data_IF_143464554992
#
_entry.id   IF_143464554992
#
_cell.length_a   1.000
_cell.length_b   1.000
_cell.length_c   1.000
_cell.angle_alpha   90.00
_cell.angle_beta   90.00
_cell.angle_gamma   90.00
#
_symmetry.space_group_name_H-M   'P 1'
#
loop_
_entity.id
_entity.type
_entity.pdbx_description
1 polymer ?
#
# COMPACT_ATOMS: atom_id res chain seq x y z
N UNK A 1 -41.83 -28.59 92.28
CA UNK A 1 -41.63 -29.40 91.24
C UNK A 1 -41.35 -29.46 89.55
N UNK A 2 -39.98 -29.89 89.31
CA UNK A 2 -39.29 -30.17 88.49
C UNK A 2 -39.60 -29.04 87.16
N UNK A 3 -38.68 -28.45 86.57
CA UNK A 3 -38.57 -28.20 85.18
C UNK A 3 -37.76 -28.27 84.50
N UNK A 4 -37.93 -29.55 83.30
CA UNK A 4 -36.94 -30.23 82.79
C UNK A 4 -36.55 -29.28 81.97
N UNK A 5 -34.74 -30.13 81.47
CA UNK A 5 -34.58 -29.54 80.53
C UNK A 5 -34.65 -30.39 79.57
N UNK A 6 -35.00 -30.61 77.99
CA UNK A 6 -35.00 -31.57 76.72
C UNK A 6 -33.45 -31.12 76.23
N UNK A 7 -32.85 -31.85 76.06
CA UNK A 7 -31.76 -32.10 75.10
C UNK A 7 -32.15 -32.30 73.92
N UNK A 8 -32.00 -31.55 72.90
CA UNK A 8 -32.39 -31.76 71.30
C UNK A 8 -31.12 -32.27 70.47
N UNK A 9 -30.88 -33.87 70.48
CA UNK A 9 -29.91 -34.22 69.70
C UNK A 9 -30.07 -34.13 67.93
N UNK A 10 -28.83 -34.00 67.32
CA UNK A 10 -28.79 -34.00 66.11
C UNK A 10 -28.84 -34.91 65.06
N UNK A 11 -29.52 -34.27 64.12
CA UNK A 11 -29.19 -36.32 62.91
C UNK A 11 -29.16 -35.02 61.90
N UNK A 12 -27.33 -34.64 61.76
CA UNK A 12 -27.41 -33.81 60.24
C UNK A 12 -26.33 -34.86 59.73
N UNK A 13 -26.12 -36.00 59.94
CA UNK A 13 -25.33 -36.69 59.49
C UNK A 13 -25.49 -37.69 58.57
N UNK A 14 -26.44 -38.20 58.46
CA UNK A 14 -27.24 -39.15 57.65
C UNK A 14 -27.46 -38.32 55.81
N UNK A 15 -28.02 -37.21 56.29
CA UNK A 15 -27.99 -36.33 55.16
C UNK A 15 -26.85 -35.94 54.39
N UNK A 16 -26.18 -35.51 55.00
CA UNK A 16 -24.70 -35.09 54.42
C UNK A 16 -23.68 -36.39 53.61
N UNK A 17 -23.71 -37.47 54.38
CA UNK A 17 -23.51 -38.73 53.71
C UNK A 17 -24.24 -38.65 52.57
N UNK A 18 -25.91 -39.07 52.54
CA UNK A 18 -26.19 -39.24 51.10
C UNK A 18 -26.05 -38.30 49.86
N UNK A 19 -25.67 -37.37 50.12
CA UNK A 19 -25.62 -36.19 48.99
C UNK A 19 -24.19 -36.03 48.36
N UNK A 20 -23.10 -36.74 49.47
CA UNK A 20 -21.34 -36.88 49.32
C UNK A 20 -21.89 -38.12 48.39
N UNK A 21 -22.58 -39.13 48.67
CA UNK A 21 -22.56 -40.69 48.00
C UNK A 21 -23.54 -40.31 46.45
N UNK A 22 -24.33 -39.38 46.03
CA UNK A 22 -24.84 -38.84 44.98
C UNK A 22 -23.83 -38.07 44.23
N UNK A 23 -23.43 -37.36 44.78
CA UNK A 23 -22.51 -36.84 44.26
C UNK A 23 -21.19 -37.76 43.71
N UNK A 24 -20.80 -38.72 44.59
CA UNK A 24 -19.98 -39.85 43.91
C UNK A 24 -20.53 -40.24 42.39
N UNK A 25 -21.37 -40.97 43.14
CA UNK A 25 -22.49 -41.64 41.62
C UNK A 25 -22.14 -41.21 40.42
N UNK A 26 -22.60 -39.60 40.71
CA UNK A 26 -22.47 -38.85 39.69
C UNK A 26 -21.36 -38.61 38.98
N UNK A 27 -20.23 -38.34 39.27
CA UNK A 27 -18.79 -38.23 39.47
C UNK A 27 -18.32 -39.57 38.46
N UNK A 28 -18.43 -40.64 39.32
CA UNK A 28 -18.15 -42.26 38.93
C UNK A 28 -19.04 -42.27 37.47
N UNK A 29 -20.65 -41.96 37.30
CA UNK A 29 -21.15 -42.27 36.21
C UNK A 29 -20.76 -41.23 34.86
N UNK A 30 -20.76 -40.10 35.00
CA UNK A 30 -19.90 -39.38 34.26
C UNK A 30 -18.63 -39.56 33.83
N UNK A 31 -17.69 -39.81 34.86
CA UNK A 31 -16.30 -40.43 34.11
C UNK A 31 -16.38 -41.93 33.34
N UNK A 32 -17.35 -43.09 33.73
CA UNK A 32 -17.47 -43.88 33.00
C UNK A 32 -17.70 -43.37 31.63
N UNK A 33 -19.31 -42.78 31.47
CA UNK A 33 -19.73 -42.55 30.38
C UNK A 33 -18.27 -41.65 29.21
N UNK A 34 -18.13 -40.92 29.91
CA UNK A 34 -16.81 -40.46 29.30
C UNK A 34 -15.73 -41.30 29.11
N UNK A 35 -15.14 -42.21 29.26
CA UNK A 35 -14.14 -42.87 29.29
C UNK A 35 -14.58 -43.97 28.47
N UNK A 36 -15.96 -44.54 28.14
CA UNK A 36 -16.52 -45.92 27.18
C UNK A 36 -16.85 -44.80 26.05
N UNK A 37 -17.16 -43.95 26.22
CA UNK A 37 -17.39 -43.29 24.73
C UNK A 37 -15.82 -42.90 24.20
N UNK A 38 -15.30 -42.49 25.20
CA UNK A 38 -13.85 -42.22 24.33
C UNK A 38 -12.67 -43.32 23.96
N UNK A 39 -13.22 -44.66 24.50
CA UNK A 39 -12.54 -46.08 24.43
C UNK A 39 -13.48 -46.87 23.17
N UNK A 40 -14.77 -46.42 23.07
CA UNK A 40 -15.43 -46.87 21.97
C UNK A 40 -14.85 -46.29 20.51
N UNK A 41 -14.55 -44.64 20.71
CA UNK A 41 -14.06 -43.99 20.08
C UNK A 41 -12.48 -44.32 19.32
N UNK A 42 -11.81 -45.01 20.11
CA UNK A 42 -10.44 -45.70 20.12
C UNK A 42 -10.74 -47.29 19.62
N UNK A 43 -11.81 -47.90 19.81
CA UNK A 43 -12.08 -49.30 19.46
C UNK A 43 -12.64 -49.33 18.10
N UNK A 44 -12.97 -48.12 17.26
CA UNK A 44 -13.75 -48.27 15.54
C UNK A 44 -12.66 -48.18 14.83
N UNK A 45 -11.16 -48.06 15.10
CA UNK A 45 -10.30 -48.26 13.94
C UNK A 45 -9.64 -49.38 14.35
N UNK A 46 -10.40 -50.85 14.12
CA UNK A 46 -9.56 -51.84 13.70
C UNK A 46 -9.59 -51.96 12.37
N UNK A 47 -8.61 -51.66 11.54
CA UNK A 47 -8.40 -51.59 10.02
C UNK A 47 -8.48 -53.28 9.80
N UNK A 48 -9.60 -53.36 9.62
CA UNK A 48 -9.96 -55.22 8.45
C UNK A 48 -9.85 -55.16 6.88
N UNK A 49 -8.86 -55.42 6.87
CA UNK A 49 -8.43 -55.71 4.90
C UNK A 49 -9.34 -56.68 4.41
N UNK A 50 -10.48 -55.58 4.61
CA UNK A 50 -11.70 -56.48 3.82
C UNK A 50 -10.97 -56.03 2.24
N UNK A 51 -11.23 -57.01 1.36
CA UNK A 51 -11.05 -57.15 -0.01
C UNK A 51 -12.49 -56.99 -0.48
N UNK A 52 -13.01 -55.78 -0.61
CA UNK A 52 -14.51 -55.67 -0.62
C UNK A 52 -14.44 -54.25 -1.19
N UNK A 53 -14.68 -54.10 -2.65
CA UNK A 53 -15.03 -53.46 -3.74
C UNK A 53 -14.99 -51.69 -3.19
N UNK A 54 -14.04 -51.17 -4.23
CA UNK A 54 -13.90 -50.02 -3.38
C UNK A 54 -14.88 -48.71 -3.53
N UNK A 55 -15.60 -48.31 -2.70
CA UNK A 55 -16.72 -47.31 -3.01
C UNK A 55 -15.25 -46.24 -3.20
N UNK A 56 -15.41 -45.21 -4.48
CA UNK A 56 -14.85 -44.41 -4.70
C UNK A 56 -14.45 -43.18 -3.27
N UNK A 57 -13.48 -42.78 -2.74
CA UNK A 57 -13.29 -42.38 -1.86
C UNK A 57 -13.77 -41.24 -2.36
N UNK A 58 -15.29 -40.42 -1.58
CA UNK A 58 -15.52 -39.20 -1.82
C UNK A 58 -14.64 -38.24 -1.32
N UNK A 59 -14.53 -36.74 -2.12
CA UNK A 59 -13.59 -36.15 -1.74
C UNK A 59 -13.84 -35.33 -0.13
N UNK A 60 -12.93 -35.17 0.76
CA UNK A 60 -13.28 -34.57 1.64
C UNK A 60 -13.77 -33.03 1.53
N UNK A 61 -14.72 -33.11 2.24
CA UNK A 61 -15.51 -31.17 2.32
C UNK A 61 -14.99 -30.04 1.60
N UNK A 62 -13.61 -30.09 2.31
CA UNK A 62 -12.61 -29.42 2.18
C UNK A 62 -12.17 -29.71 0.88
N UNK A 63 -11.81 -30.34 -0.04
CA UNK A 63 -11.08 -30.71 -1.36
C UNK A 63 -12.29 -30.26 -2.12
N UNK A 64 -13.64 -30.74 -1.62
CA UNK A 64 -14.53 -30.18 -2.47
C UNK A 64 -14.55 -29.21 -3.11
N UNK A 65 -14.78 -28.17 -1.73
CA UNK A 65 -14.59 -26.78 -1.52
C UNK A 65 -13.66 -25.96 -2.13
N UNK A 66 -12.42 -26.68 -2.24
CA UNK A 66 -10.94 -26.01 -2.85
C UNK A 66 -11.18 -26.40 -4.49
N UNK A 67 -11.38 -27.23 -4.78
CA UNK A 67 -11.69 -27.87 -6.16
C UNK A 67 -13.15 -27.01 -6.64
N UNK A 68 -13.78 -26.88 -5.99
CA UNK A 68 -14.57 -25.45 -6.59
C UNK A 68 -14.56 -24.48 -6.63
N UNK A 69 -13.63 -23.58 -5.13
CA UNK A 69 -13.33 -22.08 -5.65
C UNK A 69 -12.34 -21.92 -7.07
N UNK A 70 -10.91 -23.20 -7.05
CA UNK A 70 -10.33 -23.49 -7.92
C UNK A 70 -11.01 -23.28 -9.52
N UNK A 71 -12.18 -23.82 -9.69
CA UNK A 71 -13.00 -24.29 -11.09
C UNK A 71 -13.59 -22.82 -11.23
N UNK A 72 -14.06 -22.19 -10.34
CA UNK A 72 -14.51 -20.88 -10.66
C UNK A 72 -13.65 -19.92 -10.98
N UNK A 73 -12.18 -19.89 -10.53
CA UNK A 73 -11.28 -18.80 -10.79
C UNK A 73 -11.21 -18.72 -12.16
N UNK A 74 -11.53 -17.73 -12.93
CA UNK A 74 -11.13 -17.52 -14.35
C UNK A 74 -10.03 -16.13 -14.70
N UNK A 75 -8.91 -16.64 -15.63
CA UNK A 75 -7.67 -15.42 -15.52
C UNK A 75 -8.57 -14.60 -16.80
N UNK A 76 -9.39 -14.86 -17.61
CA UNK A 76 -10.23 -14.04 -18.13
C UNK A 76 -10.79 -12.89 -17.68
N UNK A 77 -11.47 -13.09 -16.72
CA UNK A 77 -12.06 -12.11 -15.50
C UNK A 77 -11.00 -11.35 -14.97
N UNK A 78 -10.27 -12.33 -14.84
CA UNK A 78 -8.92 -10.95 -13.81
C UNK A 78 -8.68 -10.21 -14.75
N UNK A 79 -8.22 -10.47 -16.31
CA UNK A 79 -7.94 -9.31 -17.52
C UNK A 79 -9.05 -8.58 -17.68
N UNK A 80 -10.08 -8.79 -17.51
CA UNK A 80 -11.20 -7.84 -17.74
C UNK A 80 -11.18 -6.54 -16.71
N UNK A 81 -11.78 -7.52 -15.43
CA UNK A 81 -11.32 -6.65 -14.35
C UNK A 81 -9.99 -5.44 -14.22
N UNK A 82 -8.87 -5.97 -14.58
CA UNK A 82 -7.85 -5.20 -14.41
C UNK A 82 -7.76 -4.09 -15.18
N UNK A 83 -8.60 -4.62 -16.85
CA UNK A 83 -8.79 -3.32 -17.96
C UNK A 83 -9.65 -2.22 -17.38
N UNK A 84 -10.73 -2.50 -16.64
CA UNK A 84 -11.64 -2.01 -16.15
C UNK A 84 -11.04 -1.07 -15.52
N UNK A 85 -10.56 -1.01 -14.35
CA UNK A 85 -10.02 -0.31 -13.50
C UNK A 85 -8.83 0.71 -14.18
N UNK A 86 -7.99 0.03 -14.76
CA UNK A 86 -7.03 0.60 -15.51
C UNK A 86 -7.31 1.58 -16.51
N UNK A 87 -8.56 1.73 -16.82
CA UNK A 87 -8.99 3.01 -18.33
C UNK A 87 -9.01 3.86 -17.98
N UNK A 88 -8.61 4.33 -16.87
CA UNK A 88 -8.61 6.07 -16.51
C UNK A 88 -7.75 5.99 -14.60
N UNK A 89 -6.88 7.17 -15.14
CA UNK A 89 -6.43 7.16 -13.54
C UNK A 89 -7.64 7.28 -12.60
N UNK A 90 -7.07 6.70 -11.11
CA UNK A 90 -7.33 6.41 -10.25
C UNK A 90 -7.19 6.98 -9.09
N UNK A 91 -6.65 8.26 -8.37
CA UNK A 91 -5.43 8.28 -7.77
C UNK A 91 -6.87 8.90 -6.17
N UNK A 92 -6.11 8.76 -4.99
CA UNK A 92 -6.75 8.71 -3.64
C UNK A 92 -7.85 10.14 -3.74
N UNK A 93 -9.10 9.58 -3.37
CA UNK A 93 -9.88 11.04 -3.66
C UNK A 93 -10.94 11.51 -4.98
N UNK A 94 -10.29 11.06 -6.20
CA UNK A 94 -10.70 11.00 -7.13
C UNK A 94 -12.10 10.80 -7.50
N UNK A 95 -12.53 11.57 -8.44
CA UNK A 95 -13.84 11.34 -8.77
C UNK A 95 -14.08 9.51 -9.56
N UNK A 96 -13.10 9.22 -10.11
CA UNK A 96 -12.90 7.30 -10.74
C UNK A 96 -12.74 6.72 -9.44
N UNK A 97 -11.80 7.14 -8.42
CA UNK A 97 -11.51 6.36 -7.27
C UNK A 97 -12.93 5.86 -6.16
N UNK A 98 -13.99 7.00 -6.34
CA UNK A 98 -14.98 6.59 -6.00
C UNK A 98 -16.17 6.09 -6.28
N UNK A 99 -16.11 6.37 -7.98
CA UNK A 99 -16.80 5.44 -9.07
C UNK A 99 -16.51 3.98 -8.58
N UNK A 100 -15.83 3.33 -8.89
CA UNK A 100 -14.83 2.50 -8.36
C UNK A 100 -15.28 1.90 -7.10
N UNK A 101 -15.28 2.22 -5.98
CA UNK A 101 -15.49 2.17 -4.64
C UNK A 101 -17.39 1.95 -4.71
N UNK A 102 -18.14 2.47 -5.58
CA UNK A 102 -19.67 2.44 -5.73
C UNK A 102 -19.84 1.26 -5.96
N UNK A 103 -19.64 0.66 -7.28
CA UNK A 103 -19.32 -0.46 -8.31
C UNK A 103 -18.92 -1.60 -7.16
N UNK A 104 -18.01 -1.32 -6.58
CA UNK A 104 -17.56 -2.43 -5.61
C UNK A 104 -18.22 -3.31 -5.13
N UNK A 105 -19.12 -2.12 -4.30
CA UNK A 105 -20.22 -2.19 -2.92
C UNK A 105 -21.44 -3.05 -3.85
N UNK A 106 -21.81 -2.26 -4.90
CA UNK A 106 -23.02 -2.50 -5.60
C UNK A 106 -22.94 -4.03 -6.08
N UNK A 107 -21.27 -4.47 -6.17
CA UNK A 107 -21.60 -6.40 -6.64
C UNK A 107 -21.29 -7.27 -5.66
N UNK A 108 -20.66 -6.64 -4.77
CA UNK A 108 -20.50 -7.03 -3.31
C UNK A 108 -22.08 -7.34 -2.91
N UNK A 109 -22.59 -6.40 -2.67
CA UNK A 109 -24.18 -7.01 -2.39
C UNK A 109 -25.24 -7.61 -3.34
N UNK A 110 -24.88 -7.25 -4.46
CA UNK A 110 -25.61 -8.51 -5.53
C UNK A 110 -24.93 -9.56 -5.37
N UNK A 111 -23.52 -9.91 -5.21
CA UNK A 111 -22.99 -11.33 -4.81
C UNK A 111 -23.96 -12.07 -3.38
N UNK A 112 -24.48 -11.33 -2.70
CA UNK A 112 -24.85 -11.88 -1.10
C UNK A 112 -24.24 -11.75 -0.17
N UNK A 113 -23.26 -10.78 -0.06
CA UNK A 113 -22.44 -10.74 0.97
C UNK A 113 -23.69 -10.11 2.16
N UNK A 114 -23.16 -11.10 3.38
CA UNK A 114 -24.08 -10.59 4.95
C UNK A 114 -24.01 -9.44 4.62
N UNK A 115 -22.98 -8.44 4.88
CA UNK A 115 -22.93 -7.21 5.21
C UNK A 115 -22.27 -6.64 4.06
N UNK A 116 -22.38 -5.31 3.68
CA UNK A 116 -21.87 -4.27 2.61
C UNK A 116 -21.41 -3.05 3.20
N UNK A 117 -20.34 -2.44 3.68
CA UNK A 117 -20.11 -1.54 4.29
C UNK A 117 -19.04 -0.61 3.40
N UNK A 118 -19.28 0.54 3.46
CA UNK A 118 -18.61 2.06 2.96
C UNK A 118 -18.00 2.88 3.74
N UNK A 119 -17.17 2.24 4.75
CA UNK A 119 -16.89 3.51 5.49
C UNK A 119 -15.91 4.72 4.94
N UNK A 120 -16.44 6.24 5.42
CA UNK A 120 -15.75 7.63 5.16
C UNK A 120 -14.43 7.77 5.80
N UNK A 121 -13.38 8.29 5.39
CA UNK A 121 -12.55 8.96 5.77
C UNK A 121 -12.31 10.49 5.28
N UNK A 122 -12.26 11.11 5.97
CA UNK A 122 -11.87 12.68 5.69
C UNK A 122 -10.22 13.10 5.62
N UNK A 123 -9.58 12.67 4.61
CA UNK A 123 -8.06 12.74 4.74
C UNK A 123 -7.57 14.06 4.44
N UNK A 124 -6.26 14.27 4.44
CA UNK A 124 -5.45 15.60 4.21
C UNK A 124 -4.81 15.24 2.97
N UNK A 125 -5.13 14.75 1.54
CA UNK A 125 -3.94 14.35 0.72
C UNK A 125 -3.47 15.41 -0.12
N UNK A 126 -2.05 15.47 -0.19
CA UNK A 126 -1.26 16.28 -1.08
C UNK A 126 -1.78 16.06 -2.51
N UNK A 127 -1.72 17.21 -3.47
CA UNK A 127 -2.19 17.00 -5.27
C UNK A 127 -1.83 17.72 -5.78
N UNK A 128 -0.66 17.83 -7.18
CA UNK A 128 -0.74 18.95 -8.11
C UNK A 128 -1.41 19.98 -8.40
N UNK A 129 -0.91 21.32 -8.53
CA UNK A 129 -1.88 22.18 -8.78
C UNK A 129 -1.75 22.46 -10.50
N UNK A 130 -3.19 21.89 -11.10
CA UNK A 130 -2.91 21.59 -12.48
C UNK A 130 -2.95 22.99 -13.49
N UNK A 131 -3.31 23.88 -13.09
CA UNK A 131 -2.83 25.70 -13.52
C UNK A 131 -1.82 26.14 -13.18
N UNK A 132 -1.29 25.70 -12.02
CA UNK A 132 0.23 25.97 -11.89
C UNK A 132 0.81 24.92 -11.91
N UNK A 133 1.38 24.33 -12.36
CA UNK A 133 2.02 22.62 -12.42
C UNK A 133 3.69 23.46 -12.20
N UNK A 134 4.34 22.19 -11.50
CA UNK A 134 5.52 22.19 -10.83
C UNK A 134 6.39 22.58 -11.76
N UNK A 135 7.64 22.95 -12.05
CA UNK A 135 8.72 22.67 -12.77
C UNK A 135 9.98 23.24 -12.22
N UNK A 136 11.02 23.08 -13.33
CA UNK A 136 12.48 23.25 -13.35
C UNK A 136 12.94 24.31 -13.75
N UNK A 137 14.02 25.25 -13.75
CA UNK A 137 14.01 26.23 -15.09
C UNK A 137 15.77 26.05 -14.81
N UNK A 138 16.69 26.14 -15.45
CA UNK A 138 17.61 26.48 -15.40
C UNK A 138 18.39 27.70 -15.81
N UNK A 139 18.64 28.23 -15.38
CA UNK A 139 19.15 30.29 -15.34
C UNK A 139 20.49 30.11 -15.38
N UNK A 140 20.79 31.03 -16.57
CA UNK A 140 22.74 30.97 -16.94
C UNK A 140 22.20 32.65 -17.35
N UNK A 141 23.22 33.32 -16.41
CA UNK A 141 23.24 35.01 -16.42
C UNK A 141 22.07 35.38 -16.40
N UNK A 142 20.81 35.18 -15.43
CA UNK A 142 19.83 35.58 -15.12
C UNK A 142 19.08 35.11 -16.11
N UNK A 143 19.41 34.74 -17.18
CA UNK A 143 18.23 33.97 -17.96
C UNK A 143 17.74 32.89 -18.06
N UNK A 144 16.16 32.50 -18.47
CA UNK A 144 16.09 31.32 -18.64
C UNK A 144 16.62 30.68 -19.77
N UNK A 145 17.18 29.48 -19.86
CA UNK A 145 18.08 29.24 -20.94
C UNK A 145 16.44 27.29 -21.54
N UNK A 146 16.50 26.84 -20.01
CA UNK A 146 15.74 25.61 -20.21
C UNK A 146 14.78 25.61 -19.39
N UNK A 147 13.57 24.82 -19.33
CA UNK A 147 12.46 24.44 -18.68
C UNK A 147 12.18 23.26 -18.65
N UNK A 148 11.97 22.37 -17.85
CA UNK A 148 10.98 21.37 -17.47
C UNK A 148 10.08 21.36 -16.88
N UNK A 149 8.65 20.78 -17.33
CA UNK A 149 7.43 21.57 -16.89
C UNK A 149 7.11 20.23 -16.30
N UNK A 150 6.87 19.98 -15.42
CA UNK A 150 6.15 19.05 -14.20
C UNK A 150 4.89 18.81 -14.84
N UNK A 151 4.49 18.74 -16.46
CA UNK A 151 3.33 17.80 -16.96
C UNK A 151 3.51 17.25 -17.98
N UNK A 152 3.06 16.34 -18.00
CA UNK A 152 3.06 15.15 -19.39
C UNK A 152 1.49 14.62 -19.77
N UNK A 153 1.72 14.05 -21.03
CA UNK A 153 0.13 13.29 -21.74
C UNK A 153 0.92 11.86 -21.43
N UNK A 154 -0.03 11.35 -20.84
CA UNK A 154 -0.42 9.96 -20.89
C UNK A 154 -1.29 9.21 -21.73
N UNK A 155 -1.40 7.85 -21.78
CA UNK A 155 -1.87 6.81 -22.30
C UNK A 155 -2.42 5.58 -21.24
N UNK A 156 -3.10 5.27 -21.26
CA UNK A 156 -3.34 3.51 -20.31
C UNK A 156 -2.67 2.56 -20.91
N UNK A 157 -2.63 2.56 -22.57
CA UNK A 157 -1.75 1.61 -23.23
C UNK A 157 -1.20 2.48 -24.75
N UNK A 158 -0.33 1.87 -25.36
CA UNK A 158 0.41 2.29 -26.96
C UNK A 158 -0.59 2.91 -27.62
N UNK A 159 -1.65 1.82 -27.96
CA UNK A 159 -2.86 1.82 -28.86
C UNK A 159 -4.03 2.81 -28.10
N UNK A 160 -4.05 3.16 -27.52
CA UNK A 160 -5.48 4.14 -26.46
C UNK A 160 -5.13 5.21 -27.66
N UNK A 161 -6.44 6.02 -27.46
CA UNK A 161 -7.05 7.19 -27.92
C UNK A 161 -6.85 8.19 -27.09
N UNK A 162 -7.37 7.61 -25.97
CA UNK A 162 -7.71 8.79 -24.64
C UNK A 162 -6.45 9.00 -24.53
N UNK A 163 -6.11 10.54 -24.20
CA UNK A 163 -4.98 10.97 -23.55
C UNK A 163 -5.46 11.61 -22.48
N UNK A 164 -4.62 11.55 -21.34
CA UNK A 164 -4.61 12.28 -19.97
C UNK A 164 -3.66 12.88 -19.36
N UNK A 165 -3.74 14.17 -19.05
CA UNK A 165 -2.56 14.86 -18.45
C UNK A 165 -2.38 14.69 -16.87
N UNK A 166 -0.89 14.54 -16.98
CA UNK A 166 -0.31 13.96 -15.67
C UNK A 166 0.56 14.77 -15.16
N UNK A 167 0.86 15.38 -13.83
CA UNK A 167 1.27 16.16 -13.28
C UNK A 167 2.25 15.23 -12.45
N UNK A 168 3.70 14.77 -12.49
CA UNK A 168 4.47 14.84 -11.69
C UNK A 168 4.68 14.82 -10.54
N UNK A 169 4.94 14.42 -8.94
CA UNK A 169 4.98 15.18 -8.33
C UNK A 169 5.58 14.57 -7.02
N UNK A 170 6.25 14.97 -5.90
CA UNK A 170 6.39 14.37 -4.41
C UNK A 170 5.10 14.68 -3.71
N UNK A 171 4.06 13.90 -3.14
CA UNK A 171 3.00 13.89 -1.88
C UNK A 171 3.73 14.69 -0.89
N UNK A 172 3.15 15.77 -0.16
CA UNK A 172 3.77 16.36 0.88
C UNK A 172 4.93 17.42 0.39
N UNK A 173 5.31 17.33 -0.60
CA UNK A 173 6.70 17.84 -1.00
C UNK A 173 6.15 19.29 -0.02
N UNK A 174 6.76 20.57 0.37
CA UNK A 174 6.19 21.41 0.88
C UNK A 174 6.41 22.44 -0.75
N UNK A 175 5.30 23.83 -0.77
CA UNK A 175 5.22 24.68 -1.93
C UNK A 175 6.04 25.74 -1.47
N UNK A 176 7.02 26.03 -2.69
CA UNK A 176 7.95 26.96 -2.53
C UNK A 176 8.68 27.00 -3.77
N UNK A 177 9.63 28.85 -4.31
CA UNK A 177 10.37 28.58 -5.25
C UNK A 177 11.82 28.50 -4.53
N UNK A 178 12.33 27.82 -5.05
CA UNK A 178 13.68 28.25 -4.73
C UNK A 178 15.05 28.22 -5.53
N UNK A 179 16.18 28.95 -5.33
CA UNK A 179 16.81 28.95 -6.51
C UNK A 179 18.25 28.45 -6.05
N UNK A 180 19.28 27.94 -6.65
CA UNK A 180 20.54 27.64 -6.12
C UNK A 180 21.64 26.66 -7.43
N UNK A 181 22.55 26.83 -6.95
CA UNK A 181 23.78 26.31 -7.76
C UNK A 181 23.15 24.49 -7.54
N UNK A 182 23.38 23.61 -8.66
CA UNK A 182 22.82 21.90 -8.42
C UNK A 182 24.22 21.53 -8.40
N UNK A 183 24.01 20.26 -7.03
CA UNK A 183 24.75 19.34 -6.65
C UNK A 183 24.34 18.28 -7.25
N UNK A 184 25.00 16.91 -7.47
CA UNK A 184 24.84 16.14 -8.05
C UNK A 184 25.39 14.72 -6.05
N UNK A 185 24.29 14.42 -5.58
CA UNK A 185 24.67 13.21 -4.06
C UNK A 185 24.49 11.83 -4.26
N UNK A 186 24.40 11.06 -5.85
CA UNK A 186 24.31 10.14 -6.25
C UNK A 186 23.07 9.55 -5.73
N UNK A 187 22.90 8.64 -4.68
CA UNK A 187 21.66 8.07 -4.04
C UNK A 187 21.30 9.07 -2.73
N UNK A 188 22.36 9.74 -2.48
CA UNK A 188 21.81 10.57 -0.83
C UNK A 188 22.11 10.17 -0.14
N UNK A 189 22.38 9.17 -0.32
CA UNK A 189 22.93 8.16 1.20
C UNK A 189 23.90 8.88 2.46
N UNK A 190 23.85 8.71 3.07
CA UNK A 190 25.00 9.52 4.38
C UNK A 190 26.56 9.19 4.02
N UNK A 191 27.04 7.92 3.35
CA UNK A 191 28.05 7.82 2.84
C UNK A 191 28.32 8.80 2.10
N UNK A 192 27.46 8.61 0.70
CA UNK A 192 27.41 9.37 -0.63
C UNK A 192 27.91 11.05 -0.11
N UNK A 193 27.14 11.53 0.56
CA UNK A 193 27.05 12.80 0.63
C UNK A 193 28.46 13.06 1.57
N UNK A 194 28.85 12.14 2.88
CA UNK A 194 29.96 12.49 3.49
C UNK A 194 31.53 12.23 2.32
N UNK A 195 31.22 11.35 0.77
CA UNK A 195 32.29 11.22 -0.25
C UNK A 195 32.55 12.65 -1.01
N UNK A 196 31.44 12.81 -1.60
CA UNK A 196 31.21 14.12 -2.05
C UNK A 196 32.19 15.01 -1.04
N UNK A 197 31.13 15.86 0.07
CA UNK A 197 32.00 16.57 0.64
C UNK A 197 33.68 16.86 1.22
N UNK A 198 34.25 15.38 0.70
CA UNK A 198 35.10 14.72 1.27
C UNK A 198 36.08 15.41 0.24
N UNK A 199 35.64 14.56 -0.90
CA UNK A 199 36.73 14.82 -2.13
C UNK A 199 36.37 16.49 -2.92
N UNK A 200 35.37 17.23 -2.72
CA UNK A 200 35.41 18.33 -3.42
C UNK A 200 35.07 19.52 -2.81
N UNK A 201 35.19 19.32 -1.51
CA UNK A 201 34.95 20.85 0.17
C UNK A 201 33.93 21.58 -0.33
N UNK A 202 32.77 20.82 -1.36
CA UNK A 202 31.18 21.01 -1.54
C UNK A 202 30.29 21.17 -0.02
N UNK A 203 29.88 22.21 0.16
CA UNK A 203 28.76 22.24 0.66
C UNK A 203 27.53 22.23 0.34
N UNK A 204 26.27 21.70 0.95
CA UNK A 204 24.80 21.63 0.50
C UNK A 204 24.42 22.96 0.82
N UNK A 205 25.02 23.97 1.46
CA UNK A 205 24.16 24.70 2.02
C UNK A 205 23.84 26.08 0.91
N UNK A 206 22.38 26.26 0.77
CA UNK A 206 21.92 27.13 -0.45
C UNK A 206 22.18 26.22 -1.77
N UNK A 207 22.31 25.14 -2.02
CA UNK A 207 22.19 24.25 -3.13
C UNK A 207 20.93 23.36 -3.14
N UNK A 208 20.72 23.38 -4.44
CA UNK A 208 19.42 22.45 -4.73
C UNK A 208 20.42 20.95 -5.46
N UNK A 209 19.84 20.01 -4.80
CA UNK A 209 20.56 18.63 -4.64
C UNK A 209 19.55 17.55 -5.77
N UNK A 210 20.44 17.12 -6.54
CA UNK A 210 19.93 16.32 -7.53
C UNK A 210 20.34 14.76 -7.13
N UNK A 211 19.86 13.42 -7.02
CA UNK A 211 19.93 12.21 -6.48
C UNK A 211 18.90 11.27 -7.59
N UNK A 212 19.71 10.09 -7.73
CA UNK A 212 19.16 8.92 -8.37
C UNK A 212 18.13 8.02 -7.50
N UNK A 213 17.23 7.33 -7.83
CA UNK A 213 16.43 6.35 -6.69
C UNK A 213 15.89 6.94 -5.55
N UNK A 214 14.28 6.55 -5.45
CA UNK A 214 13.16 6.26 -5.09
C UNK A 214 13.30 6.98 -3.49
N UNK A 215 14.20 6.51 -3.12
CA UNK A 215 14.68 6.40 -1.58
C UNK A 215 15.29 7.63 -0.98
N UNK A 216 15.80 8.46 -1.99
CA UNK A 216 16.75 10.09 -1.73
C UNK A 216 16.13 10.22 -0.40
N UNK A 217 17.09 10.77 0.24
CA UNK A 217 17.39 11.16 1.48
C UNK A 217 17.09 12.42 1.73
N UNK A 218 15.64 13.30 1.23
CA UNK A 218 15.34 14.53 1.16
C UNK A 218 15.65 15.37 2.89
N UNK A 219 15.21 14.52 3.86
CA UNK A 219 15.41 15.18 5.64
C UNK A 219 16.81 15.16 5.47
N UNK A 220 18.05 14.16 5.42
CA UNK A 220 19.42 14.37 5.15
C UNK A 220 20.01 15.78 4.82
N UNK A 221 19.36 15.56 3.18
CA UNK A 221 20.09 16.86 2.65
C UNK A 221 19.03 18.07 3.20
N UNK A 222 18.16 18.34 3.51
CA UNK A 222 18.22 19.77 4.32
C UNK A 222 18.40 19.66 5.41
N UNK A 223 19.00 18.88 6.21
CA UNK A 223 19.59 18.82 7.71
C UNK A 223 20.57 19.70 7.58
N UNK A 224 21.09 19.25 6.32
CA UNK A 224 22.43 19.87 5.81
C UNK A 224 22.71 21.10 5.09
N UNK A 225 21.73 21.77 5.22
CA UNK A 225 21.49 22.63 4.90
C UNK A 225 20.78 22.92 2.76
N UNK A 226 20.55 22.22 2.12
CA UNK A 226 20.01 21.91 0.74
C UNK A 226 18.66 22.59 1.02
N UNK A 227 18.45 23.65 -0.18
CA UNK A 227 17.25 24.46 -0.09
C UNK A 227 16.27 23.46 -0.99
N UNK A 228 16.40 22.55 -1.53
CA UNK A 228 15.61 21.66 -2.74
C UNK A 228 15.99 20.52 -3.17
N UNK A 229 15.55 20.02 -3.51
CA UNK A 229 15.91 18.24 -4.15
C UNK A 229 14.97 17.64 -5.53
N UNK A 230 15.91 17.82 -6.49
CA UNK A 230 15.33 16.59 -7.62
C UNK A 230 15.63 15.22 -7.29
N UNK A 231 15.05 14.36 -7.35
CA UNK A 231 15.13 12.80 -7.63
C UNK A 231 14.59 12.52 -8.84
N UNK A 232 15.76 11.74 -9.69
CA UNK A 232 15.18 10.62 -11.25
C UNK A 232 15.26 8.89 -10.87
N UNK A 233 14.03 8.30 -11.44
CA UNK A 233 14.91 6.99 -11.84
C UNK A 233 15.90 6.71 -12.16
N UNK A 234 16.66 5.89 -11.46
CA UNK A 234 18.62 5.21 -11.86
C UNK A 234 17.92 4.45 -13.06
N UNK A 235 18.64 4.98 -14.19
CA UNK A 235 18.58 4.05 -15.66
C UNK A 235 18.80 2.69 -15.59
N UNK A 236 19.20 2.05 -14.69
CA UNK A 236 19.77 0.63 -14.78
C UNK A 236 18.43 0.30 -14.44
N UNK A 237 17.11 0.83 -14.20
CA UNK A 237 15.65 0.20 -13.73
C UNK A 237 15.12 0.08 -15.83
N UNK A 238 16.24 0.56 -16.96
CA UNK A 238 15.88 0.59 -18.31
C UNK A 238 16.23 -0.25 -18.80
N UNK A 239 16.78 -1.58 -17.86
CA UNK A 239 17.06 -2.93 -18.77
C UNK A 239 18.32 -2.53 -19.20
N UNK A 240 18.68 -3.89 -20.14
CA UNK A 240 19.87 -3.70 -20.63
C UNK A 240 20.57 -2.86 -21.91
N UNK A 241 19.26 -2.46 -22.51
CA UNK A 241 19.64 -1.57 -23.67
C UNK A 241 18.32 -0.46 -23.27
N UNK A 242 18.68 1.16 -23.40
CA UNK A 242 18.06 2.09 -23.12
C UNK A 242 17.40 2.67 -24.06
N UNK A 243 17.19 2.03 -25.23
CA UNK A 243 16.86 2.52 -26.19
C UNK A 243 15.61 1.10 -26.61
N UNK A 244 15.82 0.45 -25.34
CA UNK A 244 14.92 -1.13 -25.58
C UNK A 244 13.92 -0.70 -24.50
N UNK A 245 13.08 0.26 -24.52
CA UNK A 245 12.17 0.23 -23.26
C UNK A 245 10.65 0.05 -23.54
N UNK A 246 9.66 0.60 -22.38
CA UNK A 246 8.47 0.77 -22.71
C UNK A 246 7.80 1.57 -23.89
N UNK A 247 7.06 1.48 -24.87
CA UNK A 247 5.98 0.65 -24.48
C UNK A 247 6.48 -0.91 -25.29
N UNK A 248 7.73 -1.37 -25.99
CA UNK A 248 8.27 -2.36 -26.73
C UNK A 248 8.69 -3.35 -25.14
N UNK A 249 9.14 -3.21 -24.09
CA UNK A 249 9.44 -3.97 -23.17
C UNK A 249 9.03 -3.24 -21.86
N UNK A 250 9.40 -4.43 -20.87
CA UNK A 250 8.93 -3.77 -19.35
C UNK A 250 9.41 -2.97 -18.68
N UNK A 251 10.96 -2.47 -19.69
CA UNK A 251 11.44 -1.56 -18.83
C UNK A 251 11.46 -0.28 -18.94
N UNK A 252 11.60 0.53 -17.97
CA UNK A 252 11.61 1.97 -17.59
C UNK A 252 11.93 2.72 -18.96
N UNK A 253 10.85 3.77 -19.10
CA UNK A 253 11.51 4.52 -20.31
C UNK A 253 12.08 6.24 -20.04
N UNK A 254 12.81 6.50 -20.82
CA UNK A 254 13.07 8.16 -20.73
C UNK A 254 12.61 8.66 -20.18
N UNK A 255 11.35 9.12 -20.23
CA UNK A 255 10.25 10.13 -20.03
C UNK A 255 9.77 9.63 -18.40
N UNK A 256 9.64 8.53 -17.86
CA UNK A 256 9.57 8.15 -16.68
C UNK A 256 9.76 8.80 -15.76
N UNK A 257 8.75 9.13 -14.59
CA UNK A 257 8.93 9.85 -13.58
C UNK A 257 8.74 8.72 -12.21
N UNK A 258 9.00 8.99 -11.63
CA UNK A 258 8.41 8.02 -10.07
C UNK A 258 7.88 8.97 -9.26
N UNK A 259 6.95 8.39 -8.73
CA UNK A 259 5.93 8.91 -7.38
C UNK A 259 6.55 8.44 -6.09
N UNK A 260 6.35 9.32 -4.94
CA UNK A 260 6.38 9.02 -3.51
C UNK A 260 5.87 9.81 -2.95
N UNK A 261 4.92 9.49 -1.46
CA UNK A 261 4.88 10.70 -0.53
C UNK A 261 6.50 11.14 0.16
N UNK A 262 6.23 12.25 0.46
CA UNK A 262 7.71 12.70 1.03
C UNK A 262 7.64 12.67 2.56
N UNK A 263 7.02 11.58 3.19
CA UNK A 263 6.67 11.82 4.47
C UNK A 263 6.95 10.20 4.87
N UNK A 264 7.10 9.98 6.98
CA UNK A 264 7.99 9.46 7.21
C UNK A 264 6.73 8.41 8.07
N UNK A 265 5.18 8.71 7.87
CA UNK A 265 4.09 8.83 9.08
C UNK A 265 3.30 7.81 8.31
N UNK A 266 3.12 6.60 8.30
CA UNK A 266 1.94 5.68 8.21
C UNK A 266 0.57 5.96 8.59
N UNK A 267 -0.45 5.98 7.59
CA UNK A 267 -1.98 6.44 7.75
C UNK A 267 -1.98 8.50 7.77
N UNK A 268 -3.25 9.20 8.08
CA UNK A 268 -3.33 10.28 8.28
C UNK A 268 -2.24 11.07 9.44
N UNK A 269 -1.73 11.68 8.63
CA UNK A 269 0.06 12.61 9.21
C UNK A 269 -0.85 13.51 9.81
N UNK A 270 -2.26 14.29 10.26
CA UNK A 270 -3.17 14.96 11.13
C UNK A 270 -3.53 13.91 12.47
N UNK A 271 -3.74 12.83 12.04
CA UNK A 271 -4.69 12.26 13.08
C UNK A 271 -3.60 10.49 13.22
N UNK A 272 -2.48 10.95 13.96
CA UNK A 272 -1.72 9.92 14.14
C UNK A 272 -2.31 8.78 15.18
N UNK A 273 -2.74 7.58 14.48
CA UNK A 273 -3.10 6.72 15.52
C UNK A 273 -4.51 6.23 16.06
N UNK A 274 -5.20 7.23 15.10
CA UNK A 274 -6.80 7.69 15.47
C UNK A 274 -7.30 7.88 14.07
N UNK A 275 -8.73 7.40 14.45
CA UNK A 275 -9.34 7.52 12.82
C UNK A 275 -9.55 9.26 12.14
N UNK A 276 -9.71 8.91 10.95
CA UNK A 276 -9.70 9.96 10.49
C UNK A 276 -11.59 10.23 9.82
N UNK A 277 -11.90 10.61 11.14
CA UNK A 277 -13.58 10.76 11.00
C UNK A 277 -13.90 12.06 11.70
N UNK A 278 -14.79 12.57 11.36
CA UNK A 278 -15.69 13.43 11.79
C UNK A 278 -15.42 13.83 13.51
N UNK A 279 -15.84 15.00 14.16
CA UNK A 279 -15.12 15.61 15.35
C UNK A 279 -13.50 15.03 15.76
N UNK A 280 -12.73 14.29 15.51
CA UNK A 280 -11.34 14.23 15.92
C UNK A 280 -10.39 14.83 15.56
N UNK A 281 -9.65 15.15 16.73
CA UNK A 281 -8.64 16.05 16.72
C UNK A 281 -7.54 15.96 15.59
N UNK A 282 -7.83 17.41 15.03
CA UNK A 282 -6.33 16.93 14.36
C UNK A 282 -4.75 17.71 14.44
N UNK A 283 -3.85 17.30 14.54
CA UNK A 283 -2.77 18.38 14.12
C UNK A 283 -2.39 18.82 14.11
N UNK A 284 -1.31 19.91 13.94
CA UNK A 284 -0.71 21.03 13.10
C UNK A 284 0.41 20.29 12.13
N UNK A 285 0.60 21.22 11.12
CA UNK A 285 1.10 20.36 10.23
C UNK A 285 2.88 20.44 10.72
N UNK A 286 3.01 21.02 11.64
CA UNK A 286 4.56 21.06 11.94
C UNK A 286 4.77 19.80 13.53
N UNK A 287 3.95 19.13 13.49
CA UNK A 287 3.96 17.92 14.68
C UNK A 287 3.84 16.69 13.01
N UNK A 288 3.84 16.98 11.99
CA UNK A 288 4.22 15.76 11.27
C UNK A 288 5.52 15.76 10.48
N UNK A 289 6.13 14.87 10.26
CA UNK A 289 7.32 14.61 9.47
C UNK A 289 7.26 14.55 8.08
N UNK A 290 6.95 15.51 7.73
CA UNK A 290 6.48 15.57 5.93
C UNK A 290 7.74 16.56 5.71
N UNK A 291 7.95 16.28 4.20
CA UNK A 291 9.64 17.10 3.48
C UNK A 291 9.28 18.73 4.02
N UNK A 292 10.99 18.87 4.56
CA UNK A 292 11.12 19.85 5.13
C UNK A 292 11.29 21.34 3.56
N UNK A 293 12.09 20.45 2.47
CA UNK A 293 12.23 21.50 1.32
C UNK A 293 11.62 21.15 0.26
N UNK A 294 11.18 21.92 -0.70
CA UNK A 294 10.63 22.02 -2.33
C UNK A 294 11.59 20.75 -2.66
N UNK A 295 10.46 20.14 -3.22
CA UNK A 295 10.99 18.11 -3.37
C UNK A 295 10.71 17.89 -4.81
N UNK A 296 10.94 17.39 -6.16
CA UNK A 296 10.36 17.33 -7.20
C UNK A 296 10.97 16.08 -7.96
N UNK A 297 9.92 15.28 -8.63
CA UNK A 297 10.82 14.13 -9.18
C UNK A 297 10.85 14.65 -11.16
N UNK A 298 12.00 13.95 -11.43
CA UNK A 298 12.04 14.58 -13.25
C UNK A 298 12.98 13.17 -13.88
N UNK A 299 12.17 13.13 -15.00
CA UNK A 299 12.32 11.69 -15.56
C UNK A 299 14.17 11.49 -15.85
N UNK A 300 14.73 10.56 -16.34
CA UNK A 300 16.24 10.32 -16.23
C UNK A 300 16.76 11.44 -17.58
N UNK A 301 15.82 11.51 -18.34
CA UNK A 301 16.15 12.49 -19.77
C UNK A 301 16.33 13.88 -19.10
N UNK A 302 15.44 13.91 -18.53
CA UNK A 302 15.08 15.50 -17.57
C UNK A 302 16.69 15.73 -16.98
N UNK A 303 16.77 14.59 -15.88
CA UNK A 303 18.05 14.65 -15.32
C UNK A 303 19.71 14.97 -16.03
N UNK A 304 19.63 13.77 -17.65
CA UNK A 304 20.64 14.01 -18.35
C UNK A 304 20.70 15.36 -18.81
N UNK A 305 19.98 16.25 -19.07
CA UNK A 305 20.13 17.84 -19.72
C UNK A 305 20.61 18.38 -18.33
N UNK A 306 20.22 18.18 -17.14
CA UNK A 306 21.18 19.01 -16.13
C UNK A 306 22.11 18.42 -16.21
N UNK A 307 22.87 16.81 -15.56
CA UNK A 307 23.92 16.49 -15.51
C UNK A 307 25.11 16.70 -16.51
N UNK A 308 24.16 16.65 -17.50
CA UNK A 308 25.24 16.77 -18.74
C UNK A 308 26.25 18.01 -18.56
N UNK A 309 25.35 19.29 -18.00
CA UNK A 309 25.78 19.97 -18.03
C UNK A 309 26.99 20.98 -16.38
N UNK A 310 27.20 19.88 -15.05
CA UNK A 310 27.43 19.87 -14.00
C UNK A 310 29.05 20.04 -14.56
N UNK A 311 29.61 21.04 -13.37
CA UNK A 311 30.38 21.22 -13.71
C UNK A 311 31.52 20.84 -12.36
N UNK A 312 33.28 20.78 -12.28
CA UNK A 312 33.56 20.19 -11.37
C UNK A 312 34.27 18.67 -11.52
N UNK A 313 34.75 18.41 -10.47
CA UNK A 313 35.45 16.73 -10.25
C UNK A 313 34.67 15.82 -10.89
N UNK A 314 35.18 14.56 -11.94
CA UNK A 314 33.82 13.88 -12.33
C UNK A 314 33.72 13.04 -11.21
N UNK A 315 32.60 13.04 -11.41
CA UNK A 315 32.27 11.58 -10.44
C UNK A 315 32.63 10.44 -10.30
N UNK A 316 32.92 9.57 -9.68
CA UNK A 316 33.13 7.85 -9.81
C UNK A 316 32.33 7.44 -10.56
N UNK A 317 33.21 5.97 -11.64
CA UNK A 317 32.02 5.47 -12.01
C UNK A 317 31.16 4.81 -11.79
N UNK A 318 31.58 4.47 -10.31
CA UNK A 318 30.35 3.91 -9.38
C UNK A 318 28.59 4.48 -9.35
N UNK A 319 29.25 6.13 -9.91
CA UNK A 319 28.04 6.97 -9.59
C UNK A 319 27.40 7.68 -10.71
N UNK A 320 28.11 7.14 -11.41
CA UNK A 320 27.44 7.14 -12.92
C UNK A 320 26.13 6.28 -13.20
N UNK A 321 26.19 5.00 -12.87
CA UNK A 321 25.19 4.38 -12.89
C UNK A 321 24.83 3.59 -14.33
N UNK A 322 23.15 3.55 -14.52
CA UNK A 322 22.95 3.73 -15.97
C UNK A 322 23.06 4.40 -17.34
N UNK A 323 23.58 5.82 -16.78
CA UNK A 323 23.32 7.11 -17.27
C UNK A 323 24.50 7.02 -18.75
N UNK A 324 25.43 6.11 -18.46
CA UNK A 324 26.62 6.37 -19.73
C UNK A 324 27.05 7.75 -20.00
N UNK A 325 26.91 8.64 -18.80
CA UNK A 325 27.94 10.04 -19.41
C UNK A 325 28.99 10.30 -18.04
N UNK A 326 29.47 11.34 -18.47
CA UNK A 326 30.91 11.49 -17.43
C UNK A 326 30.49 13.45 -17.32
N UNK A 327 29.81 13.35 -15.98
CA UNK A 327 29.65 14.48 -15.25
C UNK A 327 30.34 14.78 -13.69
N UNK A 328 30.41 16.26 -13.99
CA UNK A 328 30.66 16.68 -12.24
C UNK A 328 29.98 16.34 -11.11
N UNK A 329 30.48 16.70 -9.99
CA UNK A 329 29.69 17.14 -8.71
C UNK A 329 28.82 18.43 -8.90
N UNK A 330 29.04 19.45 -9.58
CA UNK A 330 28.54 20.68 -9.31
C UNK A 330 29.75 21.45 -8.37
N UNK A 331 28.93 22.31 -7.51
CA UNK A 331 28.25 23.11 -7.58
C UNK A 331 27.86 23.74 -9.20
N UNK A 332 26.47 23.74 -9.92
CA UNK A 332 26.50 24.38 -10.97
C UNK A 332 27.06 24.22 -12.58
N UNK A 333 26.61 24.90 -13.37
CA UNK A 333 27.00 24.36 -14.69
C UNK A 333 28.33 25.03 -14.89
N UNK A 334 28.91 24.04 -15.84
CA UNK A 334 30.04 24.71 -16.97
C UNK A 334 30.31 25.79 -17.48
N UNK A 335 28.55 26.76 -17.55
CA UNK A 335 28.47 27.95 -18.08
C UNK A 335 28.85 28.90 -16.50
N UNK A 336 29.43 30.01 -16.30
CA UNK A 336 29.27 31.03 -15.33
C UNK A 336 27.79 31.62 -14.74
N UNK A 337 27.70 31.73 -13.73
CA UNK A 337 26.83 31.97 -13.10
C UNK A 337 25.48 31.51 -13.57
N UNK A 338 25.41 30.66 -13.42
CA UNK A 338 24.09 29.33 -13.75
C UNK A 338 23.90 28.41 -12.21
N UNK A 339 22.55 28.82 -12.01
CA UNK A 339 21.77 28.03 -11.23
C UNK A 339 20.38 27.27 -11.31
N UNK A 340 19.54 26.83 -10.70
CA UNK A 340 18.27 26.13 -11.16
C UNK A 340 17.42 26.46 -10.41
N UNK A 341 16.35 26.96 -10.60
CA UNK A 341 15.03 27.56 -9.72
C UNK A 341 14.34 26.16 -9.57
N UNK A 342 13.60 26.05 -8.90
CA UNK A 342 12.63 25.03 -8.69
C UNK A 342 11.30 25.39 -8.00
N UNK A 343 10.30 25.62 -8.71
CA UNK A 343 9.00 25.20 -8.35
C UNK A 343 8.16 24.37 -7.91
N UNK A 344 7.75 24.69 -6.90
CA UNK A 344 6.79 23.31 -6.27
C UNK A 344 5.35 23.83 -5.74
N UNK A 345 4.57 23.67 -6.23
CA UNK A 345 3.01 24.30 -5.97
C UNK A 345 1.67 23.18 -6.04
N UNK A 346 2.43 22.29 -5.01
CA UNK A 346 1.26 21.33 -4.59
C UNK A 346 0.50 21.88 -3.46
N UNK A 347 -0.82 21.56 -3.27
CA UNK A 347 -1.86 21.34 -2.41
C UNK A 347 -2.41 20.59 -1.90
N UNK A 348 -2.49 20.91 -0.46
CA UNK A 348 -2.83 19.80 0.95
C UNK A 348 -3.96 20.23 0.82
N UNK A 349 -5.06 19.40 0.43
CA UNK A 349 -6.71 19.31 0.34
C UNK A 349 -7.51 17.96 1.32
N UNK A 350 -8.49 18.78 1.74
CA UNK A 350 -9.13 17.52 2.87
C UNK A 350 -10.00 17.05 1.79
N UNK A 351 -9.80 15.55 1.73
CA UNK A 351 -11.06 14.99 0.22
C UNK A 351 -11.35 13.71 1.28
N UNK A 352 -12.58 13.51 1.23
CA UNK A 352 -12.98 12.41 1.60
C UNK A 352 -12.73 10.72 0.69
N UNK A 353 -12.04 9.93 1.28
CA UNK A 353 -11.56 8.42 0.62
C UNK A 353 -12.43 6.87 1.65
N UNK A 354 -12.84 6.67 0.69
CA UNK A 354 -13.95 5.37 1.17
C UNK A 354 -12.91 3.85 0.79
N UNK A 355 -13.06 3.10 1.99
CA UNK A 355 -12.71 1.95 2.02
C UNK A 355 -14.10 1.17 1.42
N UNK A 356 -13.93 -0.32 0.90
CA UNK A 356 -15.49 -0.61 0.80
C UNK A 356 -14.99 -2.33 1.44
N UNK A 357 -15.89 -2.82 2.54
CA UNK A 357 -16.12 -4.16 3.30
C UNK A 357 -16.82 -4.47 3.06
N UNK A 358 -16.55 -6.27 2.37
CA UNK A 358 -17.75 -6.83 2.41
C UNK A 358 -17.49 -7.84 2.92
N UNK A 359 -18.13 -8.31 4.02
CA UNK A 359 -18.53 -9.98 4.98
C UNK A 359 -19.26 -10.82 4.88
N UNK A 360 -18.79 -12.15 4.84
CA UNK A 360 -19.66 -13.51 5.33
C UNK A 360 -19.44 -14.09 6.41
N UNK A 361 -20.34 -13.43 7.19
CA UNK A 361 -19.96 -14.27 8.51
C UNK A 361 -19.94 -15.65 8.39
N UNK A 362 -19.33 -16.19 9.46
CA UNK A 362 -18.68 -17.60 9.69
C UNK A 362 -19.91 -18.31 10.22
N UNK A 363 -20.04 -19.76 9.86
CA UNK A 363 -21.04 -20.51 10.38
C UNK A 363 -20.85 -21.37 11.99
N UNK A 364 -19.62 -20.94 12.53
CA UNK A 364 -19.24 -21.59 13.34
C UNK A 364 -18.04 -20.80 14.63
N UNK A 365 -17.73 -19.84 13.93
CA UNK A 365 -16.90 -19.24 14.50
C UNK A 365 -17.10 -17.58 14.11
N UNK A 366 -18.30 -17.29 13.99
CA UNK A 366 -18.39 -15.77 13.33
C UNK A 366 -17.31 -14.90 14.14
N UNK A 367 -16.87 -14.57 15.17
CA UNK A 367 -16.18 -14.04 16.01
C UNK A 367 -14.65 -13.91 15.37
N UNK A 368 -14.51 -14.70 14.47
CA UNK A 368 -13.05 -14.71 13.84
C UNK A 368 -12.57 -14.27 12.69
N UNK A 369 -11.67 -13.51 12.30
CA UNK A 369 -11.86 -13.02 10.90
C UNK A 369 -10.75 -13.20 9.98
N UNK A 370 -10.72 -14.28 8.80
CA UNK A 370 -9.37 -13.90 7.49
C UNK A 370 -9.89 -12.76 7.06
N UNK A 371 -8.89 -11.89 6.86
CA UNK A 371 -9.12 -10.30 6.48
C UNK A 371 -8.29 -10.87 4.92
N UNK A 372 -8.71 -10.12 4.03
CA UNK A 372 -8.72 -9.95 2.71
C UNK A 372 -8.69 -9.08 2.05
N UNK A 373 -7.22 -8.29 1.45
CA UNK A 373 -7.56 -6.93 1.12
C UNK A 373 -6.47 -6.62 0.10
N UNK A 374 -6.99 -5.57 -0.56
CA UNK A 374 -5.85 -5.01 -1.70
C UNK A 374 -6.17 -3.22 -1.65
N UNK A 375 -5.58 -2.49 -2.17
CA UNK A 375 -5.96 -0.96 -2.22
C UNK A 375 -6.33 -0.69 -3.53
N UNK A 376 -6.73 0.24 -3.60
CA UNK A 376 -7.66 0.38 -5.02
C UNK A 376 -7.39 1.97 -5.48
N UNK A 377 -6.40 2.96 -4.83
CA UNK A 377 -5.90 4.02 -5.28
C UNK A 377 -4.61 3.91 -6.05
N UNK A 378 -4.47 4.32 -6.93
CA UNK A 378 -3.39 4.32 -7.95
C UNK A 378 -2.31 5.94 -7.74
N UNK A 379 -1.58 6.22 -8.07
CA UNK A 379 -0.68 7.32 -8.84
C UNK A 379 -1.62 7.65 -10.17
N UNK A 380 -1.63 6.98 -11.00
CA UNK A 380 -2.33 6.91 -12.39
C UNK A 380 -2.78 5.93 -12.40
N UNK A 381 -2.66 5.07 -13.59
CA UNK A 381 -4.10 3.88 -14.24
C UNK A 381 -3.25 3.10 -13.13
N UNK A 382 -2.18 2.51 -12.53
CA UNK A 382 -1.96 1.82 -11.33
C UNK A 382 -1.91 0.04 -11.91
N UNK A 383 -2.03 -0.43 -13.05
CA UNK A 383 -1.73 -1.40 -13.87
C UNK A 383 -1.27 -2.76 -12.83
N UNK A 384 0.48 -2.17 -12.56
CA UNK A 384 0.74 -2.89 -11.39
C UNK A 384 -0.08 -2.75 -10.23
N UNK A 385 0.78 -2.06 -9.70
CA UNK A 385 0.46 -1.26 -8.51
C UNK A 385 -0.69 -0.58 -8.34
N UNK A 386 -2.02 -0.67 -7.54
CA UNK A 386 -2.66 -1.82 -7.44
C UNK A 386 -3.39 -2.75 -7.91
N UNK A 387 -3.92 -2.67 -9.29
CA UNK A 387 -4.56 -3.08 -9.56
C UNK A 387 -4.94 -4.18 -10.19
N UNK A 388 -3.57 -4.93 -10.44
CA UNK A 388 -3.37 -6.50 -10.98
C UNK A 388 -4.06 -7.23 -9.18
N UNK A 389 -3.81 -6.43 -7.86
CA UNK A 389 -4.13 -7.47 -6.73
C UNK A 389 -5.97 -7.22 -6.47
N UNK A 390 -6.30 -5.69 -7.14
CA UNK A 390 -7.61 -5.38 -7.07
C UNK A 390 -8.65 -6.11 -7.78
N UNK A 391 -7.77 -6.67 -9.10
CA UNK A 391 -8.64 -7.50 -10.36
C UNK A 391 -8.69 -9.02 -9.56
N UNK A 392 -8.00 -9.60 -8.68
CA UNK A 392 -7.81 -10.82 -8.85
C UNK A 392 -8.62 -10.44 -7.17
N UNK A 393 -8.76 -9.63 -6.62
CA UNK A 393 -9.41 -9.31 -5.13
C UNK A 393 -11.49 -9.75 -5.53
N UNK A 394 -11.68 -9.04 -6.85
CA UNK A 394 -12.76 -8.90 -7.77
C UNK A 394 -13.13 -10.16 -8.13
N UNK A 395 -12.29 -11.00 -8.90
CA UNK A 395 -12.29 -12.39 -9.10
C UNK A 395 -12.21 -12.89 -7.86
N UNK A 396 -11.64 -13.21 -6.89
CA UNK A 396 -11.87 -13.85 -5.65
C UNK A 396 -13.27 -13.97 -5.17
N UNK A 397 -13.60 -12.87 -4.84
CA UNK A 397 -15.02 -12.42 -4.50
C UNK A 397 -15.79 -12.78 -5.20
N UNK A 398 -16.26 -12.47 -6.91
CA UNK A 398 -17.21 -13.30 -7.56
C UNK A 398 -16.75 -14.81 -7.35
N UNK A 399 -15.36 -15.53 -6.82
CA UNK A 399 -15.65 -17.14 -7.21
C UNK A 399 -16.68 -17.25 -5.55
N UNK A 400 -16.08 -16.55 -5.08
CA UNK A 400 -16.51 -17.07 -3.35
C UNK A 400 -17.95 -16.34 -3.36
N UNK A 401 -19.12 -15.96 -3.92
CA UNK A 401 -20.59 -15.54 -4.25
C UNK A 401 -20.82 -17.04 -4.87
N UNK A 402 -20.47 -17.36 -6.06
CA UNK A 402 -20.84 -18.64 -6.31
C UNK A 402 -20.72 -19.78 -5.98
N UNK A 403 -19.84 -20.21 -4.60
CA UNK A 403 -20.08 -21.03 -3.49
C UNK A 403 -21.24 -21.01 -2.68
N UNK A 404 -21.39 -19.40 -2.17
CA UNK A 404 -22.41 -19.22 -1.39
C UNK A 404 -23.58 -19.73 -1.67
N UNK A 405 -23.71 -19.11 -3.00
CA UNK A 405 -24.95 -19.60 -4.05
C UNK A 405 -25.22 -20.89 -3.77
N UNK A 406 -24.05 -21.76 -4.02
CA UNK A 406 -23.76 -23.26 -3.83
C UNK A 406 -24.20 -24.03 -2.40
N UNK A 407 -24.50 -23.32 -1.25
CA UNK A 407 -25.16 -23.76 -0.30
C UNK A 407 -23.70 -23.82 0.66
N UNK A 408 -22.39 -23.37 0.33
CA UNK A 408 -21.25 -23.49 1.05
C UNK A 408 -21.22 -21.74 1.89
N UNK A 409 -20.88 -21.72 2.92
CA UNK A 409 -20.28 -21.05 4.06
C UNK A 409 -19.22 -21.14 4.89
N UNK A 410 -18.21 -20.48 5.07
CA UNK A 410 -17.04 -20.26 5.55
C UNK A 410 -17.09 -20.76 7.42
N UNK A 411 -16.72 -21.77 8.03
CA UNK A 411 -16.37 -21.85 9.19
C UNK A 411 -16.28 -20.29 10.16
N UNK A 412 -15.01 -19.69 9.32
CA UNK A 412 -14.38 -18.49 10.57
C UNK A 412 -15.42 -17.04 9.23
N UNK A 413 -15.57 -15.86 9.73
CA UNK A 413 -15.88 -14.90 9.25
C UNK A 413 -15.22 -14.43 8.19
N UNK A 414 -15.05 -14.45 6.92
CA UNK A 414 -14.27 -13.61 6.01
C UNK A 414 -14.72 -12.53 5.47
N UNK A 415 -13.13 -11.09 5.69
CA UNK A 415 -14.02 -9.68 5.51
C UNK A 415 -12.95 -9.85 3.99
N UNK A 416 -13.68 -9.16 3.11
CA UNK A 416 -13.04 -8.80 2.01
C UNK A 416 -12.74 -6.59 2.03
N UNK A 417 -11.50 -6.85 1.81
CA UNK A 417 -10.76 -5.33 2.00
C UNK A 417 -10.41 -4.39 1.04
N UNK A 418 -11.02 -3.77 0.12
CA UNK A 418 -10.98 -2.41 -0.81
C UNK A 418 -10.18 -1.13 0.14
N UNK A 419 -9.21 -1.07 0.23
CA UNK A 419 -8.40 0.26 0.67
C UNK A 419 -8.80 1.57 -0.39
N UNK A 420 -9.09 2.43 -0.05
CA UNK A 420 -9.43 3.64 -0.35
C UNK A 420 -7.98 4.52 -0.37
N UNK A 421 -7.13 4.49 0.18
CA UNK A 421 -6.13 5.12 0.44
C UNK A 421 -4.49 4.53 0.92
N UNK A 422 -3.77 4.23 -0.07
CA UNK A 422 -2.81 3.56 0.61
C UNK A 422 -1.17 4.49 -0.29
N UNK A 423 -1.36 4.98 -1.27
CA UNK A 423 -0.54 5.36 -2.12
C UNK A 423 0.14 6.93 -1.76
N UNK A 424 -0.61 7.26 -0.70
CA UNK A 424 0.40 8.56 -0.01
C UNK A 424 0.22 8.82 1.30
N UNK A 425 0.22 6.71 2.13
CA UNK A 425 0.68 7.02 3.21
C UNK A 425 2.39 6.71 3.22
#
# INVERSE_FOLDING_TARGET
MELEVPIVSRPKRRRDILVVFLVVIFAVGGFLIGYFLMKAEKDTVKCHDVKGTSKPNLPSNKERYHKMFQNEIKAKNIEDNLKYITSEPHIAGSKRQHELAISLNEKWRTYGFDAVEMPEYKVPLSLPQEDKPNKVEVIINGTIEHTILGKVEVKAEPSATKKFNYFPYFAYSPNGTVEGELVYINTGSKEDIKLLMNRTGVSLENKIVIARGIWGWIHLAASLGAIGALIFPDPHSSGPNPNDTYPNTPWTSGDAVFEKPVGINLGDPLTPEIPSIDGMYRGPRNMTNLAPIPSQPISYNDALVLLGQLKGDKVPKAWQGGLNVSFGFGPGFNKSNSTVRLHVNNMVVVKTVYNVIGTIHGREEPDRYVLIGSHRDAWLFGAADPSSGTAALMEITRAVSKMLQGGWRPRRTLKFCSWGRRNLD
#
